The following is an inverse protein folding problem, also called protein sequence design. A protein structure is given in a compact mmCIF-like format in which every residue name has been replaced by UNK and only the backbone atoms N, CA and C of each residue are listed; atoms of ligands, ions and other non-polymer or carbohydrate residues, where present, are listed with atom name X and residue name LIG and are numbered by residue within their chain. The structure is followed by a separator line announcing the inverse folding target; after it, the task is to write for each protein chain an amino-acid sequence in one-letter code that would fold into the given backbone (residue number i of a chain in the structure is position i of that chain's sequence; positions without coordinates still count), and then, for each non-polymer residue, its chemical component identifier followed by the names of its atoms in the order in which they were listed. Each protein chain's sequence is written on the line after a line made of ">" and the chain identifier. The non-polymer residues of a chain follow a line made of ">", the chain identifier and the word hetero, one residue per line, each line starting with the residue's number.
data_IF_503079666651
#
_entry.id   IF_503079666651
#
_cell.length_a   1.000
_cell.length_b   1.000
_cell.length_c   1.000
_cell.angle_alpha   90.00
_cell.angle_beta   90.00
_cell.angle_gamma   90.00
#
_symmetry.space_group_name_H-M   'P 1'
#
loop_
_entity.id
_entity.type
_entity.pdbx_description
1 polymer ?
#
# COMPACT_ATOMS: atom_id res chain seq x y z
N UNK A 1 -35.39 -41.32 36.15
CA UNK A 1 -34.16 -41.24 35.56
C UNK A 1 -34.05 -40.33 34.82
N UNK A 2 -32.88 -39.39 35.81
CA UNK A 2 -32.16 -38.40 35.07
C UNK A 2 -30.77 -38.19 34.87
N UNK A 3 -30.96 -38.62 33.23
CA UNK A 3 -29.28 -39.26 32.75
C UNK A 3 -29.24 -38.27 31.42
N UNK A 4 -28.82 -37.13 31.66
CA UNK A 4 -28.87 -35.25 31.01
C UNK A 4 -28.45 -34.06 31.62
N UNK A 5 -27.00 -34.77 32.43
CA UNK A 5 -26.07 -33.58 33.10
C UNK A 5 -24.67 -33.92 33.01
N UNK A 6 -24.14 -34.89 32.25
CA UNK A 6 -22.80 -35.58 32.63
C UNK A 6 -21.76 -35.19 30.88
N UNK A 7 -22.82 -34.79 29.86
CA UNK A 7 -22.19 -34.33 28.84
C UNK A 7 -22.13 -32.48 28.39
N UNK A 8 -22.46 -31.80 29.34
CA UNK A 8 -22.19 -30.18 29.36
C UNK A 8 -20.79 -29.91 30.49
N UNK A 9 -20.79 -30.97 31.04
CA UNK A 9 -19.33 -30.62 32.24
C UNK A 9 -18.39 -31.30 31.39
N UNK A 10 -18.34 -32.54 30.59
CA UNK A 10 -17.38 -32.62 29.39
C UNK A 10 -16.91 -31.66 28.25
N UNK A 11 -18.15 -31.16 27.92
CA UNK A 11 -17.56 -30.13 26.93
C UNK A 11 -16.84 -28.35 28.07
N UNK A 12 -16.74 -28.46 29.15
CA UNK A 12 -16.04 -27.40 29.84
C UNK A 12 -15.09 -27.47 30.02
N UNK A 13 -14.46 -28.91 30.35
CA UNK A 13 -13.59 -29.17 30.64
C UNK A 13 -12.86 -29.33 29.47
N UNK A 14 -12.95 -29.84 28.26
CA UNK A 14 -12.32 -29.70 27.31
C UNK A 14 -12.16 -28.32 26.62
N UNK A 15 -12.59 -27.42 26.81
CA UNK A 15 -12.43 -25.84 26.60
C UNK A 15 -11.55 -25.42 27.14
N UNK A 16 -11.26 -25.84 28.58
CA UNK A 16 -10.19 -25.54 29.60
C UNK A 16 -8.52 -26.17 28.71
N UNK A 17 -8.84 -26.79 28.35
CA UNK A 17 -7.59 -27.72 27.64
C UNK A 17 -7.49 -27.17 26.00
N UNK A 18 -8.27 -26.76 25.82
CA UNK A 18 -8.27 -26.63 24.03
C UNK A 18 -8.31 -25.30 23.80
N UNK A 19 -8.14 -23.81 24.94
CA UNK A 19 -7.93 -22.66 25.18
C UNK A 19 -6.52 -22.31 25.99
N UNK A 20 -5.78 -23.50 26.55
CA UNK A 20 -4.63 -22.84 26.51
C UNK A 20 -3.22 -22.91 25.91
N UNK A 21 -3.12 -23.34 24.28
CA UNK A 21 -2.43 -23.78 23.63
C UNK A 21 -2.25 -22.37 22.24
N UNK A 22 -3.07 -21.06 22.06
CA UNK A 22 -3.44 -19.86 21.34
C UNK A 22 -2.69 -18.75 22.05
N UNK A 23 -1.88 -18.70 22.68
CA UNK A 23 -0.82 -17.70 22.75
C UNK A 23 0.29 -17.67 23.15
N UNK A 24 0.88 -18.36 22.08
CA UNK A 24 2.31 -19.06 21.97
C UNK A 24 2.58 -18.87 21.01
N UNK A 25 1.78 -18.01 19.74
CA UNK A 25 2.70 -17.47 18.74
C UNK A 25 2.66 -16.13 18.69
N UNK A 26 3.15 -15.63 19.75
CA UNK A 26 4.40 -14.26 19.39
C UNK A 26 5.27 -14.40 18.53
N UNK A 27 4.75 -14.02 17.48
CA UNK A 27 5.97 -13.43 16.70
C UNK A 27 6.93 -12.41 17.85
N UNK A 28 8.25 -12.75 17.68
CA UNK A 28 8.90 -12.19 18.29
C UNK A 28 8.87 -10.94 17.85
N UNK A 29 8.06 -9.61 18.49
CA UNK A 29 8.29 -8.25 18.11
C UNK A 29 8.67 -7.63 19.05
N UNK A 30 9.28 -6.50 18.04
CA UNK A 30 10.36 -5.59 18.48
C UNK A 30 9.31 -4.78 20.09
N UNK A 31 9.98 -5.05 20.85
CA UNK A 31 9.52 -3.94 22.00
C UNK A 31 9.67 -2.29 21.62
N UNK A 32 9.02 -2.03 20.98
CA UNK A 32 9.58 -0.94 20.14
C UNK A 32 8.03 0.55 21.00
N UNK A 33 7.13 0.11 21.61
CA UNK A 33 6.06 0.97 21.78
C UNK A 33 6.17 1.52 23.07
N UNK A 34 7.61 1.88 23.71
CA UNK A 34 7.83 3.08 24.18
C UNK A 34 9.11 3.93 23.77
N UNK A 35 9.67 3.09 23.00
CA UNK A 35 10.78 3.40 21.81
C UNK A 35 10.71 5.28 21.58
N UNK A 36 11.85 6.21 21.90
CA UNK A 36 11.82 7.13 21.40
C UNK A 36 12.10 7.10 19.65
N UNK A 37 11.94 8.37 19.09
CA UNK A 37 12.19 8.65 17.42
C UNK A 37 13.71 7.56 16.97
N UNK A 38 14.53 8.64 18.05
CA UNK A 38 16.26 8.28 17.61
C UNK A 38 16.30 6.55 17.33
N UNK A 39 15.66 5.71 18.64
CA UNK A 39 15.56 4.73 18.39
C UNK A 39 15.00 3.87 17.38
N UNK A 40 14.05 4.02 17.11
CA UNK A 40 13.24 3.84 16.40
C UNK A 40 13.75 3.86 14.65
N UNK A 41 14.96 5.41 14.13
CA UNK A 41 15.62 5.61 13.40
C UNK A 41 16.81 4.39 13.10
N UNK A 42 17.21 4.53 14.21
CA UNK A 42 18.29 2.84 14.24
C UNK A 42 17.67 1.76 13.87
N UNK A 43 16.84 1.29 14.55
CA UNK A 43 16.10 0.20 14.33
C UNK A 43 15.85 0.18 12.43
N UNK A 44 15.29 1.02 12.00
CA UNK A 44 14.68 1.04 10.24
C UNK A 44 16.27 0.13 9.43
N UNK A 45 17.51 0.99 10.09
CA UNK A 45 18.54 0.43 9.33
C UNK A 45 18.78 -0.92 9.77
N UNK A 46 18.09 -1.94 10.34
CA UNK A 46 18.21 -3.37 10.42
C UNK A 46 16.91 -3.44 9.92
N UNK A 47 17.04 -4.30 8.53
CA UNK A 47 15.73 -4.36 8.18
C UNK A 47 14.98 -5.61 8.24
N UNK A 48 13.97 -5.59 9.39
CA UNK A 48 13.55 -7.28 9.57
C UNK A 48 11.66 -6.80 9.89
N UNK A 49 11.12 -8.37 9.50
CA UNK A 49 9.44 -8.11 9.90
C UNK A 49 8.80 -7.50 11.16
N UNK A 50 10.28 -8.30 12.14
CA UNK A 50 9.82 -7.34 13.50
C UNK A 50 10.46 -5.97 13.95
N UNK A 51 11.25 -5.66 13.21
CA UNK A 51 11.53 -4.56 13.67
C UNK A 51 10.28 -3.86 13.13
N UNK A 52 9.93 -3.99 11.74
CA UNK A 52 8.92 -2.83 10.69
C UNK A 52 7.45 -3.34 11.66
N UNK A 53 7.39 -4.22 12.05
CA UNK A 53 5.94 -4.57 13.19
C UNK A 53 5.59 -3.65 14.04
N UNK A 54 7.33 -3.61 15.05
CA UNK A 54 7.26 -2.98 16.14
C UNK A 54 7.17 -1.30 15.69
N UNK A 55 7.43 -0.90 15.11
CA UNK A 55 7.91 0.26 14.75
C UNK A 55 6.55 0.96 14.32
N UNK A 56 5.70 -0.04 13.36
CA UNK A 56 4.21 0.21 13.01
C UNK A 56 3.40 0.62 13.95
N UNK A 57 3.23 -0.29 15.16
CA UNK A 57 2.65 -0.29 16.49
C UNK A 57 3.16 1.47 16.93
N UNK A 58 4.29 1.66 16.87
CA UNK A 58 4.95 2.67 17.65
C UNK A 58 3.95 4.03 16.96
N UNK A 59 4.15 4.08 15.80
CA UNK A 59 3.55 4.91 14.88
C UNK A 59 2.05 5.32 14.98
N UNK A 60 1.37 4.11 14.86
CA UNK A 60 -0.04 3.99 15.42
C UNK A 60 -0.42 4.93 16.60
N UNK A 61 0.29 4.06 17.47
CA UNK A 61 0.01 4.68 19.11
C UNK A 61 0.71 6.33 19.28
N UNK A 62 1.42 6.53 18.57
CA UNK A 62 2.35 7.89 18.84
C UNK A 62 1.71 9.19 18.95
N UNK A 63 1.99 10.39 19.59
CA UNK A 63 1.64 11.82 20.20
C UNK A 63 2.08 12.47 18.83
N UNK A 64 1.34 13.51 18.88
CA UNK A 64 2.00 14.50 17.66
C UNK A 64 3.72 15.09 17.64
N UNK A 65 3.51 15.35 18.92
CA UNK A 65 5.42 15.88 18.92
C UNK A 65 6.50 14.36 18.64
N UNK A 66 6.18 13.28 19.48
CA UNK A 66 6.88 12.29 18.86
C UNK A 66 6.73 11.75 17.30
N UNK A 67 5.70 11.90 16.63
CA UNK A 67 5.60 11.87 15.12
C UNK A 67 6.46 12.98 14.62
N UNK A 68 6.16 14.50 14.88
CA UNK A 68 6.92 15.30 14.52
C UNK A 68 8.34 14.90 14.77
N UNK A 69 8.74 14.85 15.96
CA UNK A 69 10.08 14.38 15.87
C UNK A 69 10.57 13.19 14.68
N UNK A 70 10.39 12.29 14.34
CA UNK A 70 10.45 11.58 13.68
C UNK A 70 10.57 11.57 12.22
N UNK A 71 9.75 12.33 12.08
CA UNK A 71 9.46 13.36 10.66
C UNK A 71 11.10 14.28 10.42
N UNK A 72 10.82 14.86 11.31
CA UNK A 72 12.50 15.32 11.13
C UNK A 72 13.76 14.99 11.67
N UNK A 73 13.65 13.88 11.88
CA UNK A 73 15.07 12.63 12.02
C UNK A 73 14.74 11.84 10.48
N UNK A 74 14.08 12.33 9.87
CA UNK A 74 13.91 11.70 8.20
C UNK A 74 13.45 10.03 8.54
N UNK A 75 12.95 9.87 9.53
CA UNK A 75 11.71 8.37 9.36
C UNK A 75 11.15 8.19 8.68
N UNK A 76 10.27 8.85 7.68
CA UNK A 76 9.76 8.98 6.05
C UNK A 76 10.40 8.42 5.03
N UNK A 77 11.91 9.27 5.11
CA UNK A 77 12.70 9.01 3.75
C UNK A 77 13.71 7.85 3.83
N UNK A 78 13.55 6.96 5.30
CA UNK A 78 14.77 5.97 5.42
C UNK A 78 13.24 4.73 5.20
N UNK A 79 12.16 5.18 5.86
CA UNK A 79 11.02 3.97 5.06
C UNK A 79 10.77 4.14 3.56
N UNK A 80 10.87 5.05 2.81
CA UNK A 80 10.40 4.85 1.50
C UNK A 80 11.62 4.46 0.80
N UNK A 81 13.08 4.74 1.24
CA UNK A 81 13.76 4.47 0.44
C UNK A 81 14.50 2.88 0.80
N UNK A 82 13.75 2.42 2.37
CA UNK A 82 13.73 0.69 2.27
C UNK A 82 12.38 0.35 1.48
N UNK A 83 11.22 1.20 0.97
CA UNK A 83 10.45 0.37 0.14
C UNK A 83 10.55 0.49 -1.06
N UNK A 84 11.55 1.40 -1.75
CA UNK A 84 12.07 1.55 -2.87
C UNK A 84 13.09 -0.13 -3.42
N UNK A 85 14.15 0.13 -2.32
CA UNK A 85 14.99 -0.94 -2.11
C UNK A 85 14.46 -2.29 -2.41
N UNK A 86 13.36 -2.95 -1.63
CA UNK A 86 12.69 -3.90 -1.48
C UNK A 86 11.75 -4.30 -2.74
N UNK A 87 11.08 -2.67 -3.43
CA UNK A 87 10.68 -3.02 -4.76
C UNK A 87 11.27 -3.19 -6.13
N UNK A 88 12.66 -3.09 -6.42
CA UNK A 88 13.12 -3.08 -7.27
C UNK A 88 14.05 -4.26 -7.45
N UNK A 89 13.85 -5.20 -6.19
CA UNK A 89 14.36 -6.84 -5.72
C UNK A 89 13.06 -7.39 -6.16
N UNK A 90 13.25 -8.69 -7.35
CA UNK A 90 12.10 -9.33 -7.20
C UNK A 90 12.00 -10.27 -6.22
N UNK A 91 11.15 -10.42 -5.31
CA UNK A 91 10.53 -10.77 -4.71
C UNK A 91 10.58 -12.65 -4.24
N UNK A 92 12.05 -13.24 -4.16
CA UNK A 92 12.27 -14.42 -4.75
C UNK A 92 11.94 -15.43 -3.38
N UNK A 93 11.71 -14.53 -2.17
CA UNK A 93 11.26 -15.03 -0.56
C UNK A 93 10.28 -14.20 -0.36
N UNK A 94 9.52 -15.36 0.46
CA UNK A 94 7.84 -14.72 1.32
C UNK A 94 8.24 -13.87 2.34
N UNK A 95 9.69 -14.03 2.97
CA UNK A 95 10.12 -13.37 3.88
C UNK A 95 10.53 -11.65 3.37
N UNK A 96 11.07 -11.51 2.08
CA UNK A 96 10.95 -9.98 1.50
C UNK A 96 9.00 -9.69 1.26
N UNK A 97 8.88 -10.58 0.83
CA UNK A 97 7.41 -9.88 0.60
C UNK A 97 6.68 -9.43 1.57
N UNK A 98 6.59 -10.29 3.13
CA UNK A 98 6.34 -9.91 4.30
C UNK A 98 7.23 -8.65 4.82
N UNK A 99 8.38 -8.47 4.58
CA UNK A 99 9.31 -7.28 4.95
C UNK A 99 8.73 -5.96 4.09
N UNK A 100 8.35 -5.90 2.86
CA UNK A 100 8.42 -5.11 2.05
C UNK A 100 6.41 -4.78 2.61
N UNK A 101 5.54 -5.68 3.02
CA UNK A 101 4.39 -5.19 3.09
C UNK A 101 4.00 -4.64 4.17
N UNK A 102 4.74 -4.95 5.41
CA UNK A 102 5.06 -4.48 6.93
C UNK A 102 5.63 -2.79 6.84
N UNK A 103 6.34 -2.89 5.78
CA UNK A 103 7.03 -1.58 5.31
C UNK A 103 5.97 -0.79 4.91
N UNK A 104 5.25 -1.15 3.72
CA UNK A 104 4.51 0.46 3.52
C UNK A 104 3.08 0.35 4.41
N UNK A 105 3.12 -0.66 5.26
CA UNK A 105 1.91 -0.63 6.19
C UNK A 105 2.51 0.55 7.45
N UNK A 106 4.30 0.55 7.48
CA UNK A 106 4.62 1.59 8.44
C UNK A 106 4.38 3.51 7.92
N UNK A 107 4.50 3.23 6.71
CA UNK A 107 4.25 4.45 5.95
C UNK A 107 2.91 4.40 5.90
N UNK A 108 1.65 3.65 5.54
CA UNK A 108 0.45 3.93 5.76
C UNK A 108 0.22 4.73 7.58
N UNK A 109 0.99 4.01 8.96
CA UNK A 109 0.89 4.76 9.88
C UNK A 109 1.45 6.00 10.04
N UNK A 110 2.08 6.37 9.27
CA UNK A 110 2.49 8.00 9.26
C UNK A 110 1.38 8.82 8.71
N UNK A 111 1.25 7.94 7.49
CA UNK A 111 0.04 8.96 6.55
C UNK A 111 -1.01 9.44 7.52
N UNK A 112 -1.70 8.08 8.25
CA UNK A 112 -3.15 8.05 8.90
C UNK A 112 -3.28 9.16 10.21
N UNK A 113 -1.76 9.63 10.45
CA UNK A 113 -1.49 10.86 11.42
C UNK A 113 -1.86 12.20 10.88
N UNK A 114 -2.80 13.42 11.56
CA UNK A 114 -2.26 14.25 11.07
C UNK A 114 -1.04 15.45 11.11
N UNK A 115 -0.32 14.96 11.42
CA UNK A 115 1.38 15.68 11.31
C UNK A 115 2.22 15.02 9.72
N UNK A 116 1.37 13.47 9.83
CA UNK A 116 2.42 13.03 8.57
C UNK A 116 1.90 12.98 7.60
N UNK A 117 0.22 13.20 7.08
CA UNK A 117 -0.19 13.99 6.19
C UNK A 117 -0.26 15.21 5.84
N UNK A 118 0.35 15.89 6.82
CA UNK A 118 1.40 17.25 6.21
C UNK A 118 2.06 17.80 5.78
N UNK A 119 3.01 16.90 6.62
CA UNK A 119 4.55 17.01 6.45
C UNK A 119 4.51 16.47 4.86
N UNK A 120 3.63 15.43 4.49
CA UNK A 120 3.56 15.17 2.98
C UNK A 120 3.24 15.96 2.36
N UNK A 121 2.23 16.61 2.47
CA UNK A 121 1.44 18.02 1.80
C UNK A 121 2.37 18.80 1.60
N UNK A 122 3.03 19.42 2.30
CA UNK A 122 4.83 20.33 2.82
C UNK A 122 5.72 19.99 1.38
N UNK A 123 5.99 18.67 1.53
CA UNK A 123 6.78 17.82 0.59
C UNK A 123 6.74 17.12 -0.49
N UNK A 124 6.64 17.87 -1.47
CA UNK A 124 5.88 16.85 -2.80
C UNK A 124 6.81 15.95 -2.97
N UNK A 125 8.39 15.48 -2.52
CA UNK A 125 9.22 14.95 -3.31
C UNK A 125 8.86 13.38 -2.51
N UNK A 126 7.78 12.69 -1.45
CA UNK A 126 7.71 11.51 -0.66
C UNK A 126 6.51 11.19 -1.45
N UNK A 127 5.86 11.46 -2.24
CA UNK A 127 4.89 10.94 -2.38
C UNK A 127 5.28 10.62 -3.99
N UNK A 128 6.21 11.28 -4.76
CA UNK A 128 6.84 10.65 -5.77
C UNK A 128 7.78 9.51 -5.82
N UNK A 129 8.61 9.76 -4.75
CA UNK A 129 9.35 8.24 -3.97
C UNK A 129 7.91 6.99 -4.42
N UNK A 130 7.34 7.41 -3.23
CA UNK A 130 6.10 6.12 -2.76
C UNK A 130 5.68 5.69 -3.74
N UNK A 131 4.76 6.39 -4.96
CA UNK A 131 4.92 6.01 -6.12
C UNK A 131 5.28 5.00 -7.26
N UNK A 132 6.79 5.19 -6.84
CA UNK A 132 7.83 4.20 -7.04
C UNK A 132 7.51 3.05 -6.57
N UNK A 133 7.13 2.68 -5.37
CA UNK A 133 7.03 1.48 -4.64
C UNK A 133 5.85 0.37 -5.89
N UNK A 134 5.04 0.95 -6.63
CA UNK A 134 4.72 0.37 -7.47
C UNK A 134 5.14 -0.41 -8.56
N UNK A 135 5.90 -0.47 -8.72
CA UNK A 135 7.45 -1.58 -9.44
C UNK A 135 7.44 -2.78 -8.54
N UNK A 136 6.63 -3.08 -7.17
CA UNK A 136 6.80 -4.39 -7.11
C UNK A 136 5.79 -5.25 -7.97
N UNK A 137 6.36 -6.59 -7.63
CA UNK A 137 5.38 -7.85 -8.55
C UNK A 137 4.47 -7.91 -7.11
N UNK A 138 4.86 -7.55 -5.80
CA UNK A 138 3.40 -7.78 -4.37
C UNK A 138 2.50 -6.84 -4.72
N UNK A 139 0.77 -7.79 -5.33
CA UNK A 139 -0.15 -7.15 -5.44
C UNK A 139 -0.80 -6.34 -4.23
N UNK A 140 -0.35 -7.22 -2.64
CA UNK A 140 -0.73 -6.15 -1.71
C UNK A 140 -0.15 -5.00 -1.14
N UNK A 141 1.00 -5.45 -1.46
CA UNK A 141 2.01 -3.49 -1.23
C UNK A 141 0.96 -2.41 -2.39
N UNK A 142 1.23 -2.73 -3.53
CA UNK A 142 0.72 -1.93 -5.18
C UNK A 142 -0.48 -1.59 -4.30
N UNK A 143 -1.64 -2.21 -3.59
CA UNK A 143 -3.02 -2.07 -3.58
C UNK A 143 -2.40 -0.79 -2.01
N UNK A 144 -1.97 -0.94 -1.32
CA UNK A 144 -1.87 0.15 -0.12
C UNK A 144 -1.28 1.15 -0.41
N UNK A 145 -0.36 1.07 -1.48
CA UNK A 145 0.38 2.08 -2.34
C UNK A 145 -1.09 3.42 -2.99
N UNK A 146 -1.89 2.21 -3.92
CA UNK A 146 -2.97 2.91 -4.27
C UNK A 146 -4.28 3.79 -3.41
N UNK A 147 -4.56 2.78 -2.28
CA UNK A 147 -5.07 3.43 -1.05
C UNK A 147 -4.45 5.01 -0.59
N UNK A 148 -3.68 4.89 -0.16
CA UNK A 148 -2.53 6.09 0.22
C UNK A 148 -2.98 7.00 -0.70
N UNK A 149 -2.26 6.52 -1.61
CA UNK A 149 -2.79 7.82 -3.38
C UNK A 149 -4.32 8.82 -2.99
N UNK A 150 -5.12 7.68 -2.89
CA UNK A 150 -6.62 7.59 -3.23
C UNK A 150 -7.00 8.70 -1.88
N UNK A 151 -6.33 8.25 -0.67
CA UNK A 151 -6.80 9.36 0.35
C UNK A 151 -5.91 10.30 0.46
N UNK A 152 -4.90 10.40 0.17
CA UNK A 152 -4.39 12.06 -0.31
C UNK A 152 -4.59 12.68 -0.81
N UNK A 153 -5.72 12.09 -2.39
CA UNK A 153 -6.20 12.83 -3.25
C UNK A 153 -7.72 13.20 -2.31
N UNK A 154 -8.01 12.71 -1.79
CA UNK A 154 -9.27 13.55 -0.65
C UNK A 154 -8.81 14.17 0.71
N UNK A 155 -7.65 13.96 0.70
CA UNK A 155 -7.26 14.76 1.90
C UNK A 155 -7.60 16.58 1.80
N UNK A 156 -7.21 16.99 0.70
CA UNK A 156 -7.03 18.47 0.61
C UNK A 156 -6.80 18.63 -0.82
N UNK A 157 -6.89 19.82 -1.05
CA UNK A 157 -6.52 19.91 -3.00
C UNK A 157 -5.26 20.36 -3.09
N UNK A 158 -4.10 20.25 -2.18
CA UNK A 158 -3.11 19.98 -2.45
C UNK A 158 -2.23 18.77 -2.37
N UNK A 159 -3.34 17.66 -1.38
CA UNK A 159 -3.20 16.54 -1.68
C UNK A 159 -3.46 15.83 -2.69
N UNK A 160 -4.47 16.14 -3.47
CA UNK A 160 -5.30 15.95 -5.12
C UNK A 160 -4.05 16.19 -5.78
N UNK A 161 -3.44 17.42 -5.98
CA UNK A 161 -2.67 17.85 -6.67
C UNK A 161 -1.47 17.07 -6.68
N UNK A 162 -0.70 16.57 -5.95
CA UNK A 162 0.49 15.82 -5.03
C UNK A 162 0.10 14.73 -5.54
N UNK A 163 -1.15 13.80 -5.63
CA UNK A 163 -1.53 12.31 -5.96
C UNK A 163 -1.46 12.50 -7.43
N UNK A 164 -2.08 13.42 -8.28
CA UNK A 164 -1.66 13.53 -9.88
C UNK A 164 -0.06 13.77 -10.17
N UNK A 165 0.32 14.51 -9.65
CA UNK A 165 1.71 14.99 -9.74
C UNK A 165 2.49 13.64 -9.10
N UNK A 166 2.46 12.86 -8.74
CA UNK A 166 2.66 11.32 -8.56
C UNK A 166 2.41 10.58 -9.66
N UNK A 167 1.23 10.55 -9.94
CA UNK A 167 0.89 9.77 -11.35
C UNK A 167 1.91 9.79 -12.21
N UNK A 168 1.68 11.34 -12.79
CA UNK A 168 2.07 11.74 -13.87
C UNK A 168 3.53 11.72 -13.24
N UNK A 169 4.74 11.79 -12.61
CA UNK A 169 5.96 11.38 -12.82
C UNK A 169 6.19 10.08 -13.00
N UNK A 170 5.43 9.12 -12.11
CA UNK A 170 5.28 7.75 -12.74
C UNK A 170 5.23 7.35 -14.12
N UNK A 171 4.19 7.97 -14.67
CA UNK A 171 4.03 7.76 -15.86
C UNK A 171 5.55 8.04 -17.08
N UNK A 172 6.49 9.08 -16.50
CA UNK A 172 7.72 9.71 -17.23
C UNK A 172 8.46 8.15 -16.64
N UNK A 173 8.79 8.35 -15.79
CA UNK A 173 10.00 6.90 -14.91
C UNK A 173 9.60 5.74 -15.75
N UNK A 174 8.33 5.25 -15.69
CA UNK A 174 7.92 4.22 -16.66
C UNK A 174 7.80 4.62 -18.42
N UNK A 175 7.69 5.58 -18.97
CA UNK A 175 7.54 5.57 -20.42
C UNK A 175 6.25 5.67 -21.03
N UNK A 176 5.66 5.12 -20.07
CA UNK A 176 3.99 4.96 -20.01
C UNK A 176 3.38 6.42 -21.26
N UNK A 177 2.46 5.79 -21.95
CA UNK A 177 1.80 7.12 -22.54
C UNK A 177 0.69 8.20 -21.61
N UNK A 178 0.13 7.14 -20.82
CA UNK A 178 -0.73 8.00 -20.01
C UNK A 178 -1.05 7.67 -18.47
N UNK A 179 -0.92 8.78 -17.41
CA UNK A 179 -1.34 8.77 -15.94
C UNK A 179 -1.44 7.76 -15.34
N UNK A 180 -2.41 7.30 -16.09
CA UNK A 180 -3.25 6.11 -14.95
C UNK A 180 -3.09 5.32 -16.40
N UNK A 181 -2.48 5.01 -16.71
CA UNK A 181 -2.17 3.18 -17.74
C UNK A 181 -1.62 2.44 -16.56
N UNK A 182 -0.97 3.16 -15.23
CA UNK A 182 -0.81 2.33 -13.84
C UNK A 182 -2.15 1.26 -13.35
N UNK A 183 -2.77 2.35 -13.29
CA UNK A 183 -4.11 1.94 -12.39
C UNK A 183 -4.77 0.59 -13.63
N UNK A 184 -5.03 1.15 -14.79
CA UNK A 184 -5.86 0.63 -15.75
C UNK A 184 -5.10 -0.79 -16.56
N UNK A 185 -3.52 -1.32 -16.63
CA UNK A 185 -2.88 -2.24 -16.48
C UNK A 185 -3.23 -3.38 -14.98
N UNK A 186 -2.65 -2.48 -14.15
CA UNK A 186 -3.44 -3.64 -12.71
C UNK A 186 -4.97 -4.13 -12.63
N UNK A 187 -5.85 -3.33 -12.96
CA UNK A 187 -7.83 -3.55 -13.17
C UNK A 187 -7.51 -4.47 -14.58
N UNK A 188 -6.37 -4.41 -15.25
CA UNK A 188 -6.74 -5.88 -16.91
C UNK A 188 -6.36 -6.55 -16.31
N UNK A 189 -5.13 -7.09 -15.88
CA UNK A 189 -4.50 -8.21 -15.25
C UNK A 189 -4.77 -8.97 -13.80
N UNK A 190 -5.75 -8.49 -13.35
CA UNK A 190 -6.15 -9.00 -12.28
C UNK A 190 -7.20 -9.61 -12.10
N UNK A 191 -7.48 -10.64 -11.97
CA UNK A 191 -8.97 -11.82 -10.82
C UNK A 191 -8.96 -11.85 -9.37
N UNK A 192 -8.08 -10.80 -9.49
CA UNK A 192 -8.70 -10.88 -7.31
C UNK A 192 -9.63 -9.37 -7.29
N UNK A 193 -10.72 -9.95 -7.40
CA UNK A 193 -11.69 -9.13 -6.86
C UNK A 193 -11.53 -8.16 -5.84
N UNK A 194 -11.09 -8.33 -4.86
CA UNK A 194 -11.26 -7.64 -3.75
C UNK A 194 -9.66 -6.31 -4.01
N UNK A 195 -9.06 -6.89 -5.18
CA UNK A 195 -8.03 -5.74 -5.32
C UNK A 195 -8.66 -4.88 -6.61
N UNK A 196 -9.84 -5.94 -7.35
CA UNK A 196 -10.49 -4.75 -8.62
C UNK A 196 -11.27 -3.74 -7.78
N UNK A 197 -11.65 -4.52 -6.83
CA UNK A 197 -12.53 -2.82 -6.00
C UNK A 197 -11.73 -2.12 -5.64
N UNK A 198 -10.99 -2.07 -5.08
CA UNK A 198 -9.76 -1.13 -4.38
C UNK A 198 -9.51 -0.40 -5.21
N UNK A 199 -8.96 -0.70 -6.78
CA UNK A 199 -8.13 0.16 -7.81
C UNK A 199 -9.87 0.82 -8.58
N UNK A 200 -11.17 0.25 -8.53
CA UNK A 200 -11.96 1.38 -8.96
C UNK A 200 -12.52 2.03 -8.04
N UNK A 201 -12.49 1.97 -6.70
CA UNK A 201 -12.40 2.84 -5.55
C UNK A 201 -11.54 4.20 -5.97
N UNK A 202 -10.11 3.81 -6.15
CA UNK A 202 -9.29 4.52 -6.11
C UNK A 202 -9.50 5.58 -7.62
N UNK A 203 -10.40 5.19 -8.90
CA UNK A 203 -10.55 5.68 -10.03
C UNK A 203 -11.55 6.87 -9.04
N UNK A 204 -12.36 6.08 -8.54
CA UNK A 204 -13.65 6.94 -7.40
C UNK A 204 -13.01 8.44 -7.40
N UNK A 205 -12.15 7.99 -6.47
CA UNK A 205 -11.53 8.97 -5.41
C UNK A 205 -10.93 10.19 -6.55
N UNK A 206 -9.65 9.82 -7.21
CA UNK A 206 -8.92 10.59 -7.96
C UNK A 206 -10.13 11.42 -8.84
N UNK A 207 -11.61 10.83 -9.45
CA UNK A 207 -12.63 11.40 -10.16
C UNK A 207 -13.40 12.88 -9.25
N UNK A 208 -13.30 12.59 -7.96
CA UNK A 208 -14.42 12.93 -7.12
C UNK A 208 -13.28 13.97 -6.49
N UNK A 209 -12.11 13.92 -6.40
CA UNK A 209 -11.23 14.81 -5.12
C UNK A 209 -10.98 16.13 -6.35
N UNK A 210 -11.55 16.63 -6.96
CA UNK A 210 -11.94 17.28 -7.51
C UNK A 210 -13.22 18.30 -7.41
N UNK A 211 -13.37 19.08 -7.12
CA UNK A 211 -14.95 19.96 -6.97
C UNK A 211 -15.46 20.09 -8.74
N UNK A 212 -14.88 20.56 -9.52
CA UNK A 212 -15.15 20.95 -10.79
C UNK A 212 -15.96 20.53 -11.40
N UNK A 213 -17.21 20.50 -11.86
CA UNK A 213 -17.81 19.35 -12.46
C UNK A 213 -17.58 19.39 -14.21
N UNK A 214 -16.69 20.01 -14.66
CA UNK A 214 -15.79 19.83 -15.83
C UNK A 214 -14.29 19.21 -16.02
N UNK A 215 -13.95 19.42 -15.12
CA UNK A 215 -12.40 19.01 -14.57
C UNK A 215 -13.17 17.25 -14.07
N UNK A 216 -14.12 17.06 -13.33
CA UNK A 216 -14.71 15.54 -13.34
C UNK A 216 -14.68 15.06 -14.51
N UNK A 217 -15.35 15.31 -15.18
CA UNK A 217 -15.86 15.13 -16.84
C UNK A 217 -14.45 14.93 -17.73
N UNK A 218 -13.67 15.81 -17.57
CA UNK A 218 -12.31 15.67 -18.13
C UNK A 218 -11.60 13.89 -17.25
N UNK A 219 -11.69 14.02 -16.28
CA UNK A 219 -10.84 13.22 -15.55
C UNK A 219 -11.23 11.89 -16.02
N UNK A 220 -12.61 11.43 -15.86
CA UNK A 220 -13.97 10.55 -16.60
C UNK A 220 -13.11 9.86 -17.95
N UNK A 221 -13.06 11.42 -18.83
CA UNK A 221 -12.93 11.14 -20.74
C UNK A 221 -11.24 10.70 -20.62
N UNK A 222 -10.38 10.91 -19.38
CA UNK A 222 -9.26 10.49 -19.29
C UNK A 222 -8.73 8.87 -19.30
N UNK A 223 -9.89 8.44 -18.52
CA UNK A 223 -9.59 7.36 -17.64
C UNK A 223 -10.43 6.56 -18.92
N UNK A 224 -11.28 6.87 -19.40
CA UNK A 224 -12.28 5.97 -20.83
C UNK A 224 -10.77 5.57 -22.13
N UNK A 225 -10.43 7.00 -22.64
CA UNK A 225 -9.34 6.97 -23.15
C UNK A 225 -8.02 6.25 -23.14
N UNK A 226 -7.89 6.40 -21.99
CA UNK A 226 -6.64 5.42 -21.49
C UNK A 226 -6.58 3.77 -21.49
N UNK A 227 -8.44 3.45 -21.18
CA UNK A 227 -8.83 2.20 -20.77
C UNK A 227 -8.56 1.32 -22.91
N UNK A 228 -9.50 2.31 -23.68
CA UNK A 228 -10.04 2.23 -24.88
C UNK A 228 -8.38 2.17 -25.73
N UNK A 229 -7.14 2.93 -25.40
CA UNK A 229 -5.76 2.78 -25.58
C UNK A 229 -5.38 1.41 -25.46
N UNK A 230 -4.86 1.19 -24.34
CA UNK A 230 -5.09 0.13 -24.04
C UNK A 230 -5.51 -1.64 -24.47
N UNK A 231 -6.40 -1.43 -24.47
CA UNK A 231 -7.29 -2.62 -25.21
C UNK A 231 -6.67 -2.83 -26.34
N UNK A 232 -6.75 -1.21 -27.26
CA UNK A 232 -6.27 -1.59 -28.82
C UNK A 232 -4.93 -1.72 -28.77
N UNK A 233 -3.85 -1.38 -28.15
CA UNK A 233 -2.54 -2.26 -28.37
C UNK A 233 -2.45 -3.32 -27.42
N UNK A 234 -3.29 -3.99 -26.82
CA UNK A 234 -3.44 -5.97 -26.45
C UNK A 234 -3.81 -6.81 -27.59
N UNK A 235 -5.18 -5.73 -28.66
CA UNK A 235 -5.63 -6.47 -29.56
C UNK A 235 -4.56 -6.45 -30.78
N UNK A 236 -3.91 -5.42 -30.70
CA UNK A 236 -2.45 -5.52 -31.82
C UNK A 236 -1.56 -6.63 -31.38
N UNK A 237 -1.31 -6.59 -29.93
CA UNK A 237 -0.10 -6.93 -29.58
C UNK A 237 -0.71 -8.76 -29.73
N UNK A 238 -1.80 -8.72 -29.30
CA UNK A 238 -2.37 -10.20 -29.47
C UNK A 238 -2.14 -10.89 -31.10
N UNK A 239 -2.52 -9.95 -32.05
CA UNK A 239 -2.24 -10.28 -33.64
C UNK A 239 -1.11 -10.33 -34.03
N UNK A 240 -0.11 -9.87 -33.53
CA UNK A 240 1.31 -9.70 -34.07
C UNK A 240 1.93 -11.00 -33.23
N UNK A 241 1.64 -11.80 -31.93
CA UNK A 241 2.01 -12.86 -31.82
C UNK A 241 1.29 -14.11 -32.73
N UNK A 242 -0.38 -13.93 -32.88
CA UNK A 242 -0.55 -15.31 -33.72
C UNK A 242 0.08 -15.39 -35.09
N UNK A 243 0.63 -14.12 -35.79
CA UNK A 243 1.27 -13.66 -37.04
C UNK A 243 2.41 -14.82 -36.99
N UNK A 244 3.21 -14.85 -35.71
CA UNK A 244 4.29 -15.24 -35.62
C UNK A 244 4.29 -16.62 -35.15
N UNK A 245 3.01 -17.11 -34.50
CA UNK A 245 3.09 -19.21 -34.41
C UNK A 245 2.61 -19.50 -35.85
N UNK A 246 1.94 -18.73 -36.12
CA UNK A 246 1.56 -19.74 -38.11
C UNK A 246 2.51 -19.54 -39.41
N UNK A 247 3.70 -19.25 -38.84
CA UNK A 247 5.29 -19.54 -39.79
C UNK A 247 6.11 -20.36 -38.82
N UNK A 248 5.96 -21.71 -38.24
CA UNK A 248 6.38 -22.35 -37.90
C UNK A 248 5.83 -23.62 -38.40
#
# INVERSE_FOLDING_TARGET
>A
MSVKSDGKRKWAAVRGHLGSSQDSETQLEANLESADPELCICMLQVPSVVNYSGLKRRLEGSEESWMVQFLELSGLDLLLEALDRLSGRGCSRIADALLQLTCVSCVRAVMNSSSGINFIVENEGYIRKLSQALDTSNTMVKKQVFELLAALSMFSSDGYRLAMDALDHYKGVKTQQYRFSVIMNELQATDNVPYMVTLLSVINAIIFGTDDLRQRDKMRKEFIGTAHCLSSILSHSVHLQGHTVAHC
#
